data_IF_932000025620
#
_entry.id   IF_932000025620
#
_cell.length_a   1.000
_cell.length_b   1.000
_cell.length_c   1.000
_cell.angle_alpha   90.00
_cell.angle_beta   90.00
_cell.angle_gamma   90.00
#
_symmetry.space_group_name_H-M   'P 1'
#
loop_
_entity.id
_entity.type
_entity.pdbx_description
1 polymer ?
#
# COMPACT_ATOMS: atom_id res chain seq x y z
N UNK A 1 -35.64 -2.73 -14.25
CA UNK A 1 -34.87 -2.75 -13.19
C UNK A 1 -34.47 -1.49 -13.52
N UNK A 2 -34.21 -0.21 -13.05
CA UNK A 2 -33.14 0.86 -13.22
C UNK A 2 -31.79 0.44 -13.04
N UNK A 3 -31.15 0.86 -14.01
CA UNK A 3 -29.63 0.90 -14.11
C UNK A 3 -29.35 2.27 -13.62
N UNK A 4 -29.21 2.27 -12.19
CA UNK A 4 -28.92 3.50 -11.53
C UNK A 4 -26.92 3.12 -11.51
N UNK A 5 -26.23 3.15 -12.49
CA UNK A 5 -25.00 3.17 -13.04
C UNK A 5 -24.79 4.35 -13.20
N UNK A 6 -23.70 5.64 -12.82
CA UNK A 6 -23.42 6.80 -13.66
C UNK A 6 -22.98 6.61 -15.00
N UNK A 7 -23.57 7.53 -15.93
CA UNK A 7 -23.20 7.71 -16.88
C UNK A 7 -21.30 7.97 -17.12
N UNK A 8 -20.23 6.97 -17.89
CA UNK A 8 -19.32 7.25 -17.99
C UNK A 8 -18.64 8.08 -18.60
N UNK A 9 -19.40 9.12 -18.89
CA UNK A 9 -18.77 10.22 -19.58
C UNK A 9 -18.16 11.36 -18.66
N UNK A 10 -18.96 11.37 -17.55
CA UNK A 10 -18.58 12.96 -16.76
C UNK A 10 -16.96 12.55 -16.11
N UNK A 11 -16.33 11.79 -16.14
CA UNK A 11 -15.14 11.39 -15.00
C UNK A 11 -13.44 11.74 -15.78
N UNK A 12 -13.83 12.14 -17.04
CA UNK A 12 -12.41 11.31 -17.66
C UNK A 12 -11.91 12.52 -18.29
N UNK A 13 -10.44 12.54 -18.28
CA UNK A 13 -9.38 13.59 -18.70
C UNK A 13 -8.39 12.47 -19.09
N UNK A 14 -8.10 13.45 -20.29
CA UNK A 14 -6.68 12.68 -21.37
C UNK A 14 -5.39 13.05 -20.71
N UNK A 15 -4.76 12.25 -20.81
CA UNK A 15 -3.16 12.76 -20.38
C UNK A 15 -2.31 12.89 -21.95
N UNK A 16 -1.20 13.17 -21.05
CA UNK A 16 0.24 13.43 -22.40
C UNK A 16 0.95 12.68 -22.25
N UNK A 17 1.85 11.55 -23.45
CA UNK A 17 2.89 10.97 -22.38
C UNK A 17 4.30 11.42 -22.03
N UNK A 18 5.01 11.26 -21.28
CA UNK A 18 5.91 11.71 -20.34
C UNK A 18 6.99 10.67 -21.64
N UNK A 19 8.29 11.51 -21.14
CA UNK A 19 9.76 10.60 -21.61
C UNK A 19 10.14 9.17 -20.90
N UNK A 20 10.35 8.50 -21.98
CA UNK A 20 11.08 7.28 -21.09
C UNK A 20 12.45 7.79 -21.20
N UNK A 21 13.03 6.81 -19.68
CA UNK A 21 14.36 7.17 -19.37
C UNK A 21 14.91 5.50 -19.53
N UNK A 22 14.38 4.47 -19.86
CA UNK A 22 14.64 3.19 -19.78
C UNK A 22 14.64 3.04 -21.06
N UNK A 23 15.22 1.65 -21.84
CA UNK A 23 15.16 1.28 -22.22
C UNK A 23 14.78 -0.25 -22.77
N UNK A 24 15.08 -0.93 -21.33
CA UNK A 24 14.30 -2.33 -21.23
C UNK A 24 14.17 -2.67 -19.62
N UNK A 25 13.60 -3.87 -19.10
CA UNK A 25 13.39 -4.35 -17.87
C UNK A 25 14.55 -4.34 -16.92
N UNK A 26 15.57 -4.75 -17.67
CA UNK A 26 16.79 -5.03 -17.65
C UNK A 26 17.39 -3.66 -16.38
N UNK A 27 17.64 -2.37 -17.30
CA UNK A 27 17.70 -1.14 -17.00
C UNK A 27 17.63 -1.34 -15.74
N UNK A 28 16.05 -1.21 -15.31
CA UNK A 28 14.80 -0.86 -14.38
C UNK A 28 15.92 -1.89 -13.36
N UNK A 29 16.02 -2.96 -12.97
CA UNK A 29 16.25 -3.56 -12.58
C UNK A 29 17.91 -3.46 -11.91
N UNK A 30 18.59 -3.27 -13.07
CA UNK A 30 20.39 -2.75 -12.81
C UNK A 30 20.27 -1.87 -11.62
N UNK A 31 19.14 -0.14 -12.15
CA UNK A 31 18.76 1.03 -11.26
C UNK A 31 18.71 0.42 -9.79
N UNK A 32 17.52 -0.43 -9.39
CA UNK A 32 16.81 -0.79 -8.30
C UNK A 32 18.38 -1.67 -7.61
N UNK A 33 19.12 -2.46 -8.29
CA UNK A 33 20.38 -2.91 -7.35
C UNK A 33 21.21 -2.38 -7.25
N UNK A 34 21.84 -0.91 -7.81
CA UNK A 34 23.05 0.06 -8.07
C UNK A 34 22.18 1.37 -8.34
N UNK A 35 21.62 2.05 -7.30
CA UNK A 35 21.13 3.47 -8.31
C UNK A 35 21.41 4.28 -8.71
N UNK A 36 23.23 4.68 -7.99
CA UNK A 36 24.37 5.30 -8.55
C UNK A 36 24.72 5.48 -9.73
N UNK A 37 25.00 3.73 -9.75
CA UNK A 37 26.13 3.22 -10.95
C UNK A 37 25.39 3.33 -12.18
N UNK A 38 24.02 3.52 -12.05
CA UNK A 38 22.80 2.64 -13.26
C UNK A 38 21.76 4.09 -13.31
N UNK A 39 22.34 5.17 -12.55
CA UNK A 39 21.39 6.55 -12.81
C UNK A 39 21.37 7.03 -14.17
N UNK A 40 20.28 6.85 -14.47
CA UNK A 40 19.53 7.09 -16.18
C UNK A 40 19.72 8.32 -16.83
N UNK A 41 19.83 9.50 -15.47
CA UNK A 41 20.70 10.79 -15.80
C UNK A 41 22.45 11.23 -15.45
N UNK A 42 22.88 9.63 -15.59
CA UNK A 42 24.32 10.53 -15.75
C UNK A 42 24.87 10.83 -16.70
N UNK A 43 24.20 10.91 -17.86
CA UNK A 43 25.18 11.92 -18.92
C UNK A 43 24.37 13.18 -19.07
N UNK A 44 23.53 13.31 -18.34
CA UNK A 44 22.82 15.00 -17.85
C UNK A 44 23.65 15.20 -16.90
N UNK A 45 24.60 16.85 -18.06
CA UNK A 45 25.53 17.79 -16.83
C UNK A 45 24.89 18.67 -16.54
N UNK A 46 23.60 18.33 -15.41
CA UNK A 46 23.22 19.22 -14.55
C UNK A 46 23.21 19.13 -12.50
N UNK A 47 24.11 18.23 -12.31
CA UNK A 47 24.59 18.37 -11.50
C UNK A 47 23.55 17.18 -10.30
N UNK A 48 22.50 16.71 -11.10
CA UNK A 48 21.46 15.88 -10.41
C UNK A 48 21.92 14.39 -10.29
N UNK A 49 23.06 14.03 -10.45
CA UNK A 49 23.07 12.21 -10.35
C UNK A 49 23.19 12.01 -8.89
N UNK A 50 22.89 11.02 -9.12
CA UNK A 50 23.04 9.85 -7.14
C UNK A 50 24.24 9.63 -7.35
N UNK A 51 24.57 10.02 -5.88
CA UNK A 51 25.78 9.71 -5.38
C UNK A 51 26.58 8.11 -5.25
N UNK A 52 27.40 7.68 -5.43
CA UNK A 52 27.46 6.31 -5.07
C UNK A 52 27.71 5.93 -4.05
N UNK A 53 27.46 5.25 -3.09
CA UNK A 53 27.56 4.77 -1.82
C UNK A 53 28.95 4.46 -1.07
N UNK A 54 29.80 3.91 -2.44
CA UNK A 54 31.18 4.04 -2.22
C UNK A 54 31.98 4.83 -2.35
N UNK A 55 31.45 6.20 -2.68
CA UNK A 55 32.34 7.41 -2.81
C UNK A 55 31.88 8.76 -1.17
N UNK A 56 31.31 8.15 -0.76
CA UNK A 56 30.46 8.64 0.52
C UNK A 56 30.97 8.27 1.53
N UNK A 57 31.61 8.84 2.59
CA UNK A 57 31.80 8.15 3.94
C UNK A 57 31.13 7.51 4.37
N UNK A 58 29.65 7.83 4.03
CA UNK A 58 28.18 7.12 4.85
C UNK A 58 28.37 5.48 4.67
N UNK A 59 27.97 4.76 5.20
CA UNK A 59 27.63 3.34 4.42
C UNK A 59 26.41 2.78 3.92
N UNK A 60 26.34 2.45 3.12
CA UNK A 60 24.98 2.36 1.76
C UNK A 60 23.76 2.71 2.70
N UNK A 61 23.07 3.26 2.34
CA UNK A 61 21.85 3.66 3.12
C UNK A 61 20.84 2.95 3.19
N UNK A 62 20.31 2.50 3.82
CA UNK A 62 19.19 1.07 4.23
C UNK A 62 18.18 1.87 4.56
N UNK A 63 17.17 1.95 3.90
CA UNK A 63 16.10 2.72 3.87
C UNK A 63 14.81 2.08 4.97
N UNK A 64 14.31 2.48 5.43
CA UNK A 64 13.30 1.86 6.45
C UNK A 64 12.13 1.63 6.01
N UNK A 65 11.78 2.38 4.43
CA UNK A 65 10.71 1.98 3.37
C UNK A 65 11.19 2.33 2.51
N UNK A 66 10.29 1.41 1.66
CA UNK A 66 11.13 1.86 -0.50
C UNK A 66 9.35 1.81 -0.59
N UNK A 67 8.63 3.33 -1.55
CA UNK A 67 7.65 3.22 -2.16
C UNK A 67 7.63 3.44 -3.83
N UNK A 68 6.24 3.58 -4.18
CA UNK A 68 6.04 3.28 -5.20
C UNK A 68 5.10 4.57 -5.80
N UNK A 69 5.18 5.45 -6.28
CA UNK A 69 3.96 6.25 -6.65
C UNK A 69 2.58 6.12 -7.47
N UNK A 70 1.48 5.89 -7.28
CA UNK A 70 0.14 5.76 -7.53
C UNK A 70 -0.04 6.36 -8.83
N UNK A 71 0.41 7.15 -9.25
CA UNK A 71 -0.02 8.00 -10.42
C UNK A 71 1.27 7.99 -11.64
N UNK A 72 0.92 7.29 -12.70
CA UNK A 72 1.63 7.16 -13.72
C UNK A 72 1.85 8.22 -14.79
N UNK A 73 2.44 8.80 -15.36
CA UNK A 73 2.33 9.70 -16.31
C UNK A 73 1.93 8.61 -17.56
N UNK A 74 2.56 8.07 -18.29
CA UNK A 74 2.23 7.32 -18.48
C UNK A 74 1.16 5.80 -19.25
N UNK A 75 0.43 6.05 -17.72
CA UNK A 75 -0.24 4.23 -17.85
C UNK A 75 -1.36 5.15 -16.76
N UNK A 76 -2.02 4.13 -16.79
CA UNK A 76 -3.38 4.24 -16.01
C UNK A 76 -2.94 4.80 -14.70
N UNK A 77 -3.69 5.35 -13.48
CA UNK A 77 -3.54 5.11 -12.31
C UNK A 77 -3.81 4.39 -11.79
N UNK A 78 -3.47 3.90 -10.19
CA UNK A 78 -3.75 3.04 -9.67
C UNK A 78 -5.30 4.01 -8.81
N UNK A 79 -5.59 3.38 -8.44
CA UNK A 79 -7.02 2.85 -7.55
C UNK A 79 -6.28 2.42 -6.45
N UNK A 80 -6.00 3.46 -5.31
CA UNK A 80 -5.24 2.16 -4.41
C UNK A 80 -6.33 2.68 -2.82
N UNK A 81 -6.68 1.32 -2.07
CA UNK A 81 -7.17 1.56 -1.15
C UNK A 81 -6.34 0.72 -0.08
N UNK A 82 -6.39 1.76 1.14
CA UNK A 82 -5.66 1.17 2.37
C UNK A 82 -6.52 0.76 3.64
N UNK A 83 -6.16 -0.40 4.55
CA UNK A 83 -6.79 -0.53 5.35
C UNK A 83 -5.76 -1.00 6.14
N UNK A 84 -5.47 0.05 7.36
CA UNK A 84 -4.44 -0.49 8.42
C UNK A 84 -5.32 -0.95 9.56
N UNK A 85 -4.53 -1.94 9.93
CA UNK A 85 -5.01 -2.99 11.22
C UNK A 85 -5.35 -1.90 12.40
N UNK A 86 -4.77 -0.84 12.80
CA UNK A 86 -4.77 0.30 13.19
C UNK A 86 -6.56 0.71 13.33
N UNK A 87 -7.01 0.84 12.19
CA UNK A 87 -8.18 1.12 12.06
C UNK A 87 -9.30 0.30 12.40
N UNK A 88 -9.71 -0.89 11.80
CA UNK A 88 -9.93 -2.17 12.20
C UNK A 88 -9.92 -2.32 13.56
N UNK A 89 -8.82 -2.21 14.37
CA UNK A 89 -9.03 -2.37 15.87
C UNK A 89 -9.80 -1.19 16.65
N UNK A 90 -9.53 -0.36 16.15
CA UNK A 90 -10.19 1.10 16.72
C UNK A 90 -11.88 0.36 16.73
N UNK A 91 -12.18 0.52 15.58
CA UNK A 91 -13.63 -0.11 14.75
C UNK A 91 -14.32 -0.60 15.74
N UNK A 92 -13.14 -2.36 16.26
CA UNK A 92 -13.70 -3.25 17.22
C UNK A 92 -13.43 -2.56 18.10
N UNK A 93 -12.91 -1.81 18.45
CA UNK A 93 -12.70 -0.95 20.35
C UNK A 93 -13.60 -0.42 20.69
N UNK A 94 -14.14 0.07 19.64
CA UNK A 94 -14.98 1.19 19.91
C UNK A 94 -16.60 0.46 20.06
N UNK A 95 -16.69 -0.56 19.30
CA UNK A 95 -17.87 -1.56 19.54
C UNK A 95 -17.66 -1.94 20.79
N UNK A 96 -16.77 -2.24 21.34
CA UNK A 96 -16.33 -3.02 22.79
C UNK A 96 -16.38 -2.47 23.76
N UNK A 97 -16.25 -1.42 24.04
CA UNK A 97 -16.01 -0.43 24.99
C UNK A 97 -17.41 0.89 24.94
N UNK A 98 -17.94 1.16 26.54
CA UNK A 98 -19.04 1.98 26.39
C UNK A 98 -18.00 3.12 27.15
N UNK A 99 -19.31 4.58 26.12
CA UNK A 99 -18.29 5.77 26.85
C UNK A 99 -17.23 6.57 25.79
N UNK A 100 -17.20 5.79 24.42
CA UNK A 100 -16.13 6.05 23.48
C UNK A 100 -16.55 8.05 23.68
N UNK A 101 -17.78 8.48 23.38
CA UNK A 101 -17.45 9.91 23.21
C UNK A 101 -16.50 10.72 23.93
N UNK A 102 -16.35 10.20 24.96
CA UNK A 102 -15.05 11.27 26.38
C UNK A 102 -13.78 10.84 26.25
N UNK A 103 -13.39 9.21 25.42
CA UNK A 103 -12.25 9.05 24.92
C UNK A 103 -11.54 9.55 24.23
N UNK A 104 -10.34 9.76 23.90
CA UNK A 104 -9.28 9.57 23.19
C UNK A 104 -9.02 8.22 21.72
N UNK A 105 -8.96 7.87 20.93
CA UNK A 105 -8.94 6.66 20.60
C UNK A 105 -7.36 5.66 20.91
N UNK A 106 -6.48 6.27 21.19
CA UNK A 106 -5.54 5.49 22.18
C UNK A 106 -6.26 4.70 23.30
N UNK A 107 -7.18 5.78 24.71
CA UNK A 107 -7.47 5.14 25.38
C UNK A 107 -8.99 4.05 25.02
N UNK A 108 -9.12 4.24 24.04
CA UNK A 108 -10.77 2.98 23.45
C UNK A 108 -9.54 2.06 23.10
N UNK A 109 -8.72 2.04 22.64
CA UNK A 109 -7.70 1.03 22.51
C UNK A 109 -6.92 -0.09 23.18
N UNK A 110 -6.34 0.73 24.43
CA UNK A 110 -6.09 0.73 25.97
C UNK A 110 -7.03 -0.29 26.52
N UNK A 111 -8.61 0.55 26.73
CA UNK A 111 -9.58 0.28 27.51
C UNK A 111 -9.73 -1.43 26.99
N UNK A 112 -10.05 -1.49 25.46
CA UNK A 112 -10.26 -3.02 25.22
C UNK A 112 -9.23 -3.91 25.37
N UNK A 113 -8.07 -3.61 25.91
CA UNK A 113 -7.15 -4.80 26.06
C UNK A 113 -6.20 -4.74 24.72
N UNK A 114 -6.24 -3.83 23.81
CA UNK A 114 -5.28 -4.08 22.13
C UNK A 114 -3.64 -4.13 22.28
N UNK A 115 -3.37 -3.11 23.18
CA UNK A 115 -2.08 -3.09 23.51
C UNK A 115 -0.91 -4.09 24.34
N UNK A 116 -1.78 -5.17 25.10
CA UNK A 116 -1.64 -6.15 25.64
C UNK A 116 -1.93 -7.47 24.78
N UNK A 117 -2.79 -7.31 23.67
CA UNK A 117 -2.98 -8.61 22.95
C UNK A 117 -1.74 -8.66 22.06
N UNK A 118 -1.60 -9.88 21.32
CA UNK A 118 -0.51 -9.92 20.74
C UNK A 118 -0.79 -9.25 19.06
N UNK A 119 -0.30 -8.85 18.62
CA UNK A 119 1.41 -8.31 19.47
C UNK A 119 1.23 -7.16 19.84
N UNK A 120 2.20 -7.64 21.27
CA UNK A 120 1.95 -6.75 22.29
C UNK A 120 2.92 -5.70 21.78
N UNK A 121 2.47 -4.34 22.67
CA UNK A 121 2.67 -3.07 22.63
C UNK A 121 2.37 -2.24 21.23
N UNK A 122 1.51 -3.19 20.36
CA UNK A 122 1.12 -2.44 18.89
C UNK A 122 -0.54 -1.88 19.62
N UNK A 123 -0.42 -0.98 18.12
CA UNK A 123 -2.22 -0.20 18.27
C UNK A 123 -3.02 -0.73 17.64
N UNK A 124 -2.84 -2.70 17.64
CA UNK A 124 -3.45 -3.47 17.23
C UNK A 124 -3.23 -4.89 17.04
N UNK A 125 -4.26 -5.87 17.06
CA UNK A 125 -4.16 -7.33 17.38
C UNK A 125 -3.51 -7.66 15.84
N UNK A 126 -3.38 -9.49 16.12
CA UNK A 126 -3.09 -10.00 15.20
C UNK A 126 -4.33 -10.69 14.23
N UNK A 127 -5.41 -10.30 15.33
CA UNK A 127 -7.15 -10.65 14.84
C UNK A 127 -7.90 -9.46 14.07
N UNK A 128 -6.82 -8.17 13.81
CA UNK A 128 -7.09 -7.20 13.30
C UNK A 128 -6.25 -7.05 12.18
N UNK A 129 -4.99 -7.76 11.97
CA UNK A 129 -5.01 -7.87 10.76
C UNK A 129 -5.26 -9.09 10.14
N UNK A 130 -5.56 -10.18 11.11
CA UNK A 130 -6.28 -11.01 9.81
C UNK A 130 -7.74 -10.44 9.39
N UNK A 131 -8.51 -9.95 9.88
CA UNK A 131 -9.36 -8.96 9.33
C UNK A 131 -9.09 -8.06 8.77
N UNK A 132 -7.96 -7.46 8.18
CA UNK A 132 -7.67 -6.48 7.36
C UNK A 132 -7.21 -7.19 6.09
N UNK A 133 -6.62 -8.19 6.35
CA UNK A 133 -6.97 -9.31 5.18
C UNK A 133 -8.15 -9.38 4.78
N UNK A 134 -9.05 -10.00 5.28
CA UNK A 134 -10.43 -10.30 5.12
C UNK A 134 -11.05 -9.35 4.04
N UNK A 135 -10.96 -7.80 4.60
CA UNK A 135 -11.96 -6.96 4.41
C UNK A 135 -10.75 -6.74 3.35
N UNK A 136 -9.64 -6.67 2.63
CA UNK A 136 -8.71 -6.25 1.49
C UNK A 136 -9.40 -7.60 0.44
N UNK A 137 -9.91 -8.68 0.56
CA UNK A 137 -10.52 -9.69 -0.47
C UNK A 137 -11.83 -8.83 -0.52
N UNK A 138 -12.27 -8.81 0.17
CA UNK A 138 -14.33 -7.93 -0.12
C UNK A 138 -13.98 -6.62 -1.04
N UNK A 139 -12.94 -6.13 -0.82
CA UNK A 139 -12.98 -4.85 -1.03
C UNK A 139 -12.13 -5.10 -3.02
N UNK A 140 -11.66 -6.46 -2.73
CA UNK A 140 -11.17 -6.52 -4.08
C UNK A 140 -12.38 -7.42 -4.72
N UNK A 141 -13.42 -7.98 -4.21
CA UNK A 141 -14.37 -8.30 -5.35
C UNK A 141 -15.28 -7.36 -5.59
N UNK A 142 -15.45 -6.44 -4.71
CA UNK A 142 -16.08 -4.62 -4.92
C UNK A 142 -15.23 -4.28 -6.29
N UNK A 143 -13.89 -4.48 -5.99
CA UNK A 143 -13.35 -3.24 -7.47
C UNK A 143 -13.71 -4.33 -8.81
N UNK A 144 -13.63 -5.29 -8.69
CA UNK A 144 -13.94 -6.72 -9.51
C UNK A 144 -15.26 -6.52 -10.28
N UNK A 145 -16.07 -6.82 -9.25
CA UNK A 145 -18.04 -6.56 -9.76
C UNK A 145 -18.50 -5.45 -9.83
N UNK A 146 -18.08 -4.54 -9.02
CA UNK A 146 -18.57 -3.05 -9.04
C UNK A 146 -18.15 -2.01 -10.08
N UNK A 147 -16.64 -2.17 -9.88
CA UNK A 147 -15.85 -1.00 -10.29
C UNK A 147 -15.33 -1.38 -11.76
N UNK A 148 -15.48 -2.96 -12.01
CA UNK A 148 -15.18 -3.69 -13.43
C UNK A 148 -13.91 -3.33 -13.75
N UNK A 149 -12.73 -3.51 -12.48
CA UNK A 149 -11.43 -3.81 -12.66
C UNK A 149 -10.80 -5.05 -12.81
N UNK A 150 -10.42 -5.00 -13.85
CA UNK A 150 -9.77 -6.22 -14.45
C UNK A 150 -9.01 -7.23 -13.52
N UNK A 151 -8.01 -6.56 -12.83
CA UNK A 151 -7.16 -7.72 -12.27
C UNK A 151 -6.48 -6.22 -11.44
N UNK A 152 -7.44 -6.06 -9.66
CA UNK A 152 -6.83 -5.88 -8.71
C UNK A 152 -5.94 -6.50 -7.79
N UNK A 153 -4.73 -5.92 -7.19
CA UNK A 153 -4.02 -6.93 -6.60
C UNK A 153 -4.06 -6.53 -4.92
N UNK A 154 -4.33 -7.56 -4.30
CA UNK A 154 -4.16 -7.88 -2.92
C UNK A 154 -2.73 -7.90 -2.27
N UNK A 155 -2.36 -7.12 -1.07
CA UNK A 155 -1.31 -7.29 -1.07
C UNK A 155 -1.59 -6.85 0.89
N UNK A 156 -0.27 -7.56 1.72
CA UNK A 156 0.22 -7.64 2.94
C UNK A 156 0.82 -6.54 2.83
N UNK A 157 0.34 -5.16 3.61
CA UNK A 157 1.38 -4.12 3.80
C UNK A 157 2.67 -4.33 5.16
N UNK A 158 2.33 -5.21 5.72
CA UNK A 158 3.00 -5.72 7.19
C UNK A 158 2.58 -5.37 8.39
N UNK A 159 1.60 -4.37 7.99
CA UNK A 159 0.48 -3.91 9.17
C UNK A 159 -0.61 -3.82 8.92
N UNK A 160 -1.27 -4.30 7.72
CA UNK A 160 -2.55 -4.44 7.07
C UNK A 160 -2.64 -4.85 5.67
N UNK A 161 -3.55 -4.38 4.64
CA UNK A 161 -3.60 -4.49 3.61
C UNK A 161 -3.76 -3.41 2.54
N UNK A 162 -3.45 -3.32 1.68
CA UNK A 162 -3.92 -2.54 0.71
C UNK A 162 -4.20 -3.52 -0.66
N UNK A 163 -5.47 -2.75 -0.97
CA UNK A 163 -5.90 -3.08 -2.45
C UNK A 163 -5.51 -1.93 -3.63
N UNK A 164 -4.86 -2.67 -4.75
CA UNK A 164 -5.00 -2.11 -5.94
C UNK A 164 -5.10 -2.15 -7.64
N UNK A 165 -5.49 -1.46 -8.21
CA UNK A 165 -5.24 -1.98 -9.38
C UNK A 165 -5.50 -0.63 -10.49
N UNK A 166 -5.01 -0.88 -12.07
CA UNK A 166 -4.98 0.02 -13.10
C UNK A 166 -6.58 0.14 -12.92
N UNK A 167 -6.88 2.15 -13.09
CA UNK A 167 -8.34 2.03 -13.51
C UNK A 167 -8.52 1.51 -14.85
N UNK A 168 -9.73 0.99 -15.35
CA UNK A 168 -10.46 0.30 -16.13
C UNK A 168 -10.34 0.92 -17.68
N UNK A 169 -9.86 1.97 -17.83
CA UNK A 169 -9.52 2.84 -19.12
C UNK A 169 -8.45 4.22 -18.94
N UNK A 170 -7.14 3.37 -19.09
CA UNK A 170 -6.06 4.09 -19.48
C UNK A 170 -6.13 5.16 -20.16
N UNK A 171 -7.02 6.02 -20.91
CA UNK A 171 -7.48 7.16 -21.47
C UNK A 171 -8.33 8.10 -20.57
N UNK A 172 -8.73 7.40 -19.33
CA UNK A 172 -9.48 8.17 -18.33
C UNK A 172 -9.32 7.61 -17.02
N UNK A 173 -8.84 8.77 -16.39
CA UNK A 173 -8.58 8.12 -14.84
C UNK A 173 -9.81 8.69 -13.87
N UNK A 174 -9.71 8.10 -12.72
CA UNK A 174 -10.71 8.57 -11.79
C UNK A 174 -10.22 9.95 -11.07
N UNK A 175 -11.25 10.80 -11.19
CA UNK A 175 -10.76 12.21 -10.44
C UNK A 175 -11.43 12.02 -8.90
N UNK A 176 -10.94 13.42 -8.46
CA UNK A 176 -11.23 13.55 -6.88
C UNK A 176 -12.68 13.14 -6.48
N UNK A 177 -13.49 13.62 -7.61
CA UNK A 177 -15.28 13.45 -7.25
C UNK A 177 -15.75 11.81 -6.97
N UNK A 178 -15.23 11.05 -8.16
CA UNK A 178 -14.97 9.76 -8.03
C UNK A 178 -14.25 8.79 -6.98
N UNK A 179 -13.49 9.28 -6.95
CA UNK A 179 -12.47 8.22 -5.67
C UNK A 179 -13.10 8.71 -4.18
N UNK A 180 -14.02 10.10 -4.18
CA UNK A 180 -14.51 10.49 -3.20
C UNK A 180 -16.01 8.96 -2.88
N UNK A 181 -17.19 9.08 -3.94
CA UNK A 181 -18.01 8.46 -4.24
C UNK A 181 -17.50 7.13 -3.69
N UNK A 182 -16.09 6.52 -4.47
CA UNK A 182 -15.48 5.06 -4.06
C UNK A 182 -15.30 5.29 -2.43
N UNK A 183 -14.80 6.22 -1.80
CA UNK A 183 -15.19 6.08 -0.62
C UNK A 183 -16.48 5.82 -0.13
N UNK A 184 -16.83 6.75 -0.52
CA UNK A 184 -18.33 6.70 0.72
C UNK A 184 -19.20 5.07 0.56
N UNK A 185 -18.72 4.78 -0.99
CA UNK A 185 -19.46 3.25 -1.00
C UNK A 185 -18.64 2.54 0.16
N UNK A 186 -16.98 2.33 0.31
CA UNK A 186 -16.37 1.66 0.89
C UNK A 186 -16.76 1.28 2.61
N UNK A 187 -16.80 2.91 2.87
CA UNK A 187 -17.02 3.37 4.06
C UNK A 187 -18.53 3.40 4.81
N UNK A 188 -19.17 4.12 3.86
CA UNK A 188 -21.35 4.23 4.37
C UNK A 188 -21.22 2.21 3.65
N UNK A 189 -21.41 2.44 2.91
CA UNK A 189 -22.26 0.85 2.37
C UNK A 189 -21.69 -0.27 2.97
N UNK A 190 -20.61 -0.92 2.90
CA UNK A 190 -19.82 -1.88 3.38
C UNK A 190 -19.22 -1.60 4.58
N UNK A 191 -19.10 -0.99 5.61
CA UNK A 191 -18.50 -0.42 6.75
C UNK A 191 -16.86 -0.87 6.55
N UNK A 192 -16.35 -0.44 5.62
CA UNK A 192 -14.80 -0.75 5.39
C UNK A 192 -14.09 0.01 5.76
N UNK A 193 -13.25 -0.02 7.02
CA UNK A 193 -12.66 0.88 7.64
C UNK A 193 -11.17 1.29 6.98
N UNK A 194 -11.13 2.06 5.79
CA UNK A 194 -10.56 2.65 4.47
C UNK A 194 -9.26 3.55 5.84
N UNK A 195 -8.57 4.17 5.10
CA UNK A 195 -7.75 5.15 4.95
C UNK A 195 -8.57 6.02 3.40
N UNK A 196 -9.38 7.15 4.01
CA UNK A 196 -9.92 7.61 2.91
C UNK A 196 -8.88 8.82 1.93
N UNK A 197 -7.96 8.87 2.59
CA UNK A 197 -6.69 9.87 2.30
C UNK A 197 -5.92 9.53 0.91
N UNK A 198 -5.56 8.02 1.21
CA UNK A 198 -5.18 7.01 0.34
C UNK A 198 -5.71 6.75 -1.01
N UNK A 199 -7.48 6.67 -0.61
CA UNK A 199 -8.30 6.95 -1.42
C UNK A 199 -8.51 8.06 -2.75
N UNK A 200 -8.83 9.06 -2.16
CA UNK A 200 -9.13 10.56 -2.43
C UNK A 200 -7.98 10.98 -3.20
N UNK A 201 -6.85 10.97 -2.86
CA UNK A 201 -5.14 11.49 -3.09
C UNK A 201 -5.38 10.95 -4.16
N UNK A 202 -4.67 11.77 -5.11
CA UNK A 202 -3.93 11.25 -6.98
C UNK A 202 -2.63 10.86 -6.75
N UNK A 203 -2.10 11.49 -5.79
CA UNK A 203 -0.67 11.68 -6.31
C UNK A 203 -0.28 10.91 -4.48
N UNK A 204 -0.73 9.51 -4.61
CA UNK A 204 -0.42 9.12 -3.40
C UNK A 204 0.56 7.85 -3.89
N UNK A 205 1.98 7.78 -2.57
CA UNK A 205 2.57 6.14 -2.63
C UNK A 205 2.24 5.47 -1.95
N UNK A 206 2.36 4.26 -2.67
CA UNK A 206 1.65 2.56 -1.87
C UNK A 206 3.84 2.23 -1.49
N UNK A 207 3.08 1.38 -0.78
CA UNK A 207 5.22 0.77 -0.28
C UNK A 207 5.28 -0.58 -1.07
N UNK A 208 6.64 -0.69 -1.75
CA UNK A 208 6.68 -1.19 -2.55
C UNK A 208 7.14 -2.38 -2.54
N UNK A 209 5.78 -3.55 -3.22
CA UNK A 209 5.92 -4.64 -3.34
C UNK A 209 7.43 -5.42 -3.32
N UNK A 210 7.36 -6.56 -2.28
CA UNK A 210 8.86 -6.91 -1.49
C UNK A 210 9.44 -6.51 -0.93
N UNK A 211 9.47 -5.32 -0.47
CA UNK A 211 10.35 -4.46 0.24
C UNK A 211 10.29 -4.28 1.64
N UNK A 212 10.83 -4.52 2.52
CA UNK A 212 10.62 -4.15 4.33
C UNK A 212 9.97 -3.53 4.56
N UNK A 213 9.24 -3.71 5.38
CA UNK A 213 8.57 -2.36 6.40
C UNK A 213 9.24 -2.80 7.93
N UNK A 214 10.61 -1.53 7.60
CA UNK A 214 11.35 -1.37 9.20
C UNK A 214 10.67 -1.80 10.27
N UNK A 215 9.21 -0.76 10.96
CA UNK A 215 8.87 -1.16 11.95
C UNK A 215 8.44 -2.10 12.55
N UNK A 216 8.11 -3.10 11.53
CA UNK A 216 7.52 -4.37 12.28
C UNK A 216 8.48 -5.87 11.50
N UNK A 217 9.77 -5.24 10.82
CA UNK A 217 10.64 -6.52 10.23
C UNK A 217 10.05 -7.39 9.19
N UNK A 218 8.73 -7.28 8.64
CA UNK A 218 7.81 -8.02 7.44
C UNK A 218 7.76 -7.28 6.10
N UNK A 219 7.98 -8.61 5.32
CA UNK A 219 7.97 -8.42 3.94
C UNK A 219 6.87 -7.85 3.17
N UNK A 220 7.03 -7.01 2.45
CA UNK A 220 5.40 -6.64 1.89
C UNK A 220 4.93 -7.78 0.68
N UNK A 221 3.99 -8.21 1.09
CA UNK A 221 3.68 -9.58 0.16
C UNK A 221 2.38 -9.51 -0.91
N UNK A 222 2.66 -9.32 -2.33
CA UNK A 222 0.96 -9.62 -2.78
C UNK A 222 0.53 -11.27 -2.18
N UNK A 223 -0.41 -11.23 -2.37
CA UNK A 223 -1.26 -12.60 -1.43
C UNK A 223 -2.87 -12.49 -2.55
N UNK A 224 -3.28 -13.33 -2.30
CA UNK A 224 -3.66 -14.65 -3.63
C UNK A 224 -4.80 -15.35 -2.42
N UNK A 225 -4.84 -15.20 -1.03
CA UNK A 225 -5.89 -15.31 0.05
C UNK A 225 -5.92 -14.85 1.35
N UNK A 226 -7.33 -14.71 2.06
CA UNK A 226 -7.15 -13.84 2.97
C UNK A 226 -6.84 -14.87 4.09
N UNK A 227 -5.85 -15.97 4.05
CA UNK A 227 -5.55 -16.69 4.70
C UNK A 227 -3.99 -16.93 4.26
N UNK A 228 -3.50 -15.90 4.20
CA UNK A 228 -2.40 -15.66 4.29
C UNK A 228 -1.25 -15.55 5.54
N UNK A 229 -0.43 -16.68 5.89
CA UNK A 229 0.22 -16.68 7.37
C UNK A 229 1.16 -16.03 7.08
N UNK A 230 0.89 -14.63 7.46
CA UNK A 230 2.54 -13.24 7.21
C UNK A 230 2.97 -13.52 8.52
N UNK A 231 2.23 -14.57 9.18
CA UNK A 231 3.60 -14.62 10.78
C UNK A 231 5.07 -15.84 10.47
N UNK A 232 4.66 -16.23 9.31
CA UNK A 232 5.89 -17.39 8.74
C UNK A 232 6.28 -16.96 7.42
N UNK A 233 5.13 -16.48 6.30
CA UNK A 233 5.44 -16.04 5.20
C UNK A 233 6.08 -14.80 4.57
N UNK A 234 5.99 -14.01 5.81
CA UNK A 234 6.32 -12.47 4.74
C UNK A 234 7.92 -12.38 6.11
N UNK A 235 8.28 -13.37 6.51
CA UNK A 235 9.46 -13.06 7.68
C UNK A 235 10.20 -12.55 6.98
N UNK A 236 11.30 -11.56 7.12
CA UNK A 236 12.46 -11.65 6.44
C UNK A 236 13.38 -12.53 6.89
N UNK A 237 13.96 -12.94 5.99
CA UNK A 237 15.40 -13.99 5.91
C UNK A 237 16.56 -12.72 6.88
N UNK A 238 16.67 -13.25 8.13
CA UNK A 238 17.42 -12.75 8.62
C UNK A 238 18.84 -13.56 8.47
N UNK A 239 19.61 -13.10 7.47
CA UNK A 239 21.16 -13.94 7.00
C UNK A 239 21.55 -13.53 8.43
N UNK A 240 21.50 -14.87 9.29
CA UNK A 240 22.43 -15.31 10.48
C UNK A 240 23.81 -15.12 10.49
N UNK A 241 24.73 -13.92 10.51
CA UNK A 241 26.11 -13.43 10.16
C UNK A 241 26.98 -14.52 10.93
N UNK A 242 26.53 -15.41 12.12
CA UNK A 242 27.45 -16.44 12.27
C UNK A 242 27.79 -17.30 11.81
N UNK A 243 26.89 -18.29 10.76
CA UNK A 243 26.58 -19.24 9.54
C UNK A 243 27.47 -19.08 8.31
N UNK A 244 27.67 -17.67 8.00
CA UNK A 244 28.95 -17.41 7.29
C UNK A 244 30.06 -17.37 7.31
N UNK A 245 30.41 -17.76 8.29
CA UNK A 245 31.80 -17.50 9.15
C UNK A 245 32.34 -19.17 9.33
N UNK A 246 31.21 -20.07 8.69
CA UNK A 246 31.97 -21.61 8.43
C UNK A 246 31.66 -22.50 7.04
N UNK A 247 31.90 -21.61 6.47
CA UNK A 247 32.38 -21.90 4.93
C UNK A 247 33.63 -21.40 4.07
#
# INVERSE_FOLDING_TARGET
VSDDRPATDFIRRRTKAAPTFWEDDSDVLSFLQSPARNDPLKEMNHGNRLADPDVVDEAEPVPNAAYVATDYTNSSWLLFIDIDAKDVALERATEAVTNTATKTEAEIRDAAGIIDAEPAGYDYAFRDIDRALELGFQVHDIMVEQLNMADPVVQYSGQGCHVFGPTADSAHRYDTESREYIVDILTAKYEIPIDEKCTTDRSRFTRLPFSLHGDVGQVVTPIDSPSFDYRTEAQAPVIDTDLAAEQ
#
